data_IF_064572415420
#
_entry.id   IF_064572415420
#
_cell.length_a   1.000
_cell.length_b   1.000
_cell.length_c   1.000
_cell.angle_alpha   90.00
_cell.angle_beta   90.00
_cell.angle_gamma   90.00
#
_symmetry.space_group_name_H-M   'P 1'
#
loop_
_entity.id
_entity.type
_entity.pdbx_description
1 polymer ?
#
# COMPACT_ATOMS: atom_id res chain seq x y z
N UNK A 1 -14.47 8.08 -80.05
CA UNK A 1 -14.70 6.74 -79.43
C UNK A 1 -13.92 6.75 -78.73
N UNK A 2 -14.23 6.52 -77.31
CA UNK A 2 -13.92 6.78 -75.90
C UNK A 2 -12.51 5.41 -75.73
N UNK A 3 -11.80 6.64 -74.48
CA UNK A 3 -10.40 6.16 -73.85
C UNK A 3 -10.65 5.50 -72.49
N UNK A 4 -10.19 4.30 -72.68
CA UNK A 4 -9.70 3.81 -71.23
C UNK A 4 -9.06 3.91 -70.73
N UNK A 5 -9.11 4.77 -69.85
CA UNK A 5 -8.16 4.58 -68.19
C UNK A 5 -8.10 3.48 -67.82
N UNK A 6 -7.18 2.60 -67.08
CA UNK A 6 -7.15 1.69 -66.09
C UNK A 6 -5.81 2.15 -64.86
N UNK A 7 -6.94 2.50 -63.96
CA UNK A 7 -5.67 2.45 -62.63
C UNK A 7 -5.52 1.21 -62.06
N UNK A 8 -4.12 1.25 -61.86
CA UNK A 8 -3.45 0.46 -60.83
C UNK A 8 -2.67 0.42 -59.65
N UNK A 9 -3.64 0.39 -58.61
CA UNK A 9 -2.64 0.36 -57.51
C UNK A 9 -1.36 0.89 -56.66
N UNK A 10 -1.97 1.70 -55.64
CA UNK A 10 -1.44 2.13 -54.28
C UNK A 10 -1.97 1.44 -53.67
N UNK A 11 -1.61 0.42 -53.20
CA UNK A 11 -1.60 -0.62 -52.14
C UNK A 11 -1.11 -1.42 -51.50
N UNK A 12 0.26 -0.87 -50.47
CA UNK A 12 0.79 -1.81 -50.02
C UNK A 12 1.45 -1.27 -48.79
N UNK A 13 0.85 0.20 -48.15
CA UNK A 13 0.96 1.29 -46.60
C UNK A 13 0.67 0.21 -45.97
N UNK A 14 -0.71 0.08 -45.85
CA UNK A 14 -1.50 -0.75 -44.68
C UNK A 14 -0.74 -1.68 -43.67
N UNK A 15 -0.61 -2.84 -44.42
CA UNK A 15 -0.20 -3.55 -43.74
C UNK A 15 0.67 -4.21 -42.19
N UNK A 16 1.83 -2.76 -43.08
CA UNK A 16 2.86 -3.32 -42.03
C UNK A 16 2.56 -2.00 -40.46
N UNK A 17 1.92 -1.80 -40.69
CA UNK A 17 1.30 -0.67 -39.43
C UNK A 17 0.43 -1.21 -38.53
N UNK A 18 -0.74 -2.06 -38.93
CA UNK A 18 -2.11 -2.94 -38.25
C UNK A 18 -0.70 -3.76 -37.55
N UNK A 19 0.02 -4.65 -38.39
CA UNK A 19 1.07 -5.35 -37.76
C UNK A 19 1.68 -4.79 -36.51
N UNK A 20 2.26 -3.96 -36.47
CA UNK A 20 3.39 -3.18 -36.07
C UNK A 20 2.59 -2.30 -34.26
N UNK A 21 0.71 -2.34 -34.77
CA UNK A 21 -0.50 -1.98 -33.84
C UNK A 21 -0.73 -3.66 -32.95
N UNK A 22 -0.80 -4.18 -33.53
CA UNK A 22 -0.82 -5.68 -32.20
C UNK A 22 0.42 -6.77 -31.83
N UNK A 23 1.92 -6.03 -32.82
CA UNK A 23 2.58 -6.76 -32.25
C UNK A 23 2.94 -5.28 -30.16
N UNK A 24 2.23 -4.19 -30.91
CA UNK A 24 2.42 -3.54 -29.53
C UNK A 24 1.65 -3.75 -28.50
N UNK A 25 -0.01 -4.43 -28.77
CA UNK A 25 -0.92 -4.65 -27.89
C UNK A 25 -0.58 -6.20 -27.21
N UNK A 26 0.29 -6.83 -28.37
CA UNK A 26 0.65 -8.11 -27.30
C UNK A 26 1.91 -8.20 -26.55
N UNK A 27 2.75 -7.13 -26.76
CA UNK A 27 3.44 -7.04 -25.98
C UNK A 27 2.87 -6.06 -24.50
N UNK A 28 2.10 -5.12 -24.80
CA UNK A 28 1.57 -4.68 -23.17
C UNK A 28 0.94 -5.68 -22.35
N UNK A 29 0.49 -6.57 -23.28
CA UNK A 29 -0.40 -7.47 -22.39
C UNK A 29 0.52 -8.32 -21.88
N UNK A 30 1.41 -8.66 -22.29
CA UNK A 30 2.42 -9.79 -21.72
C UNK A 30 2.92 -9.02 -20.43
N UNK A 31 3.28 -7.63 -20.89
CA UNK A 31 3.97 -7.11 -19.31
C UNK A 31 2.71 -6.96 -18.05
N UNK A 32 1.60 -6.69 -18.53
CA UNK A 32 0.48 -6.61 -17.62
C UNK A 32 0.36 -8.42 -16.84
N UNK A 33 0.76 -9.08 -17.74
CA UNK A 33 0.43 -10.48 -17.17
C UNK A 33 1.37 -10.78 -16.63
N UNK A 34 2.76 -10.53 -17.24
CA UNK A 34 4.03 -10.91 -15.78
C UNK A 34 4.01 -10.08 -14.44
N UNK A 35 3.29 -8.97 -14.73
CA UNK A 35 3.29 -7.86 -13.61
C UNK A 35 2.76 -9.10 -12.63
N UNK A 36 1.04 -9.17 -13.22
CA UNK A 36 0.61 -9.82 -12.05
C UNK A 36 1.11 -11.31 -11.85
N UNK A 37 1.13 -11.94 -12.31
CA UNK A 37 2.14 -13.19 -12.25
C UNK A 37 2.89 -13.18 -11.12
N UNK A 38 4.10 -12.02 -11.27
CA UNK A 38 4.93 -11.75 -10.06
C UNK A 38 4.33 -11.51 -8.66
N UNK A 39 3.42 -10.82 -8.87
CA UNK A 39 2.71 -9.94 -7.65
C UNK A 39 2.21 -11.19 -6.94
N UNK A 40 1.91 -12.58 -7.88
CA UNK A 40 1.10 -14.09 -7.64
C UNK A 40 1.95 -14.28 -6.30
N UNK A 41 2.94 -14.87 -7.33
CA UNK A 41 4.33 -15.59 -7.02
C UNK A 41 4.98 -14.56 -5.27
N UNK A 42 4.81 -13.72 -5.42
CA UNK A 42 5.38 -13.09 -3.89
C UNK A 42 4.12 -13.40 -3.24
N UNK A 43 2.98 -13.36 -3.05
CA UNK A 43 1.64 -13.22 -2.57
C UNK A 43 2.33 -14.51 -2.06
N UNK A 44 1.83 -15.90 -2.85
CA UNK A 44 2.35 -16.92 -2.49
C UNK A 44 3.70 -17.56 -1.31
N UNK A 45 4.90 -16.76 -1.70
CA UNK A 45 5.78 -17.12 -0.77
C UNK A 45 5.54 -16.43 0.63
N UNK A 46 4.88 -15.64 0.76
CA UNK A 46 4.22 -14.84 2.10
C UNK A 46 3.41 -16.13 2.45
N UNK A 47 2.52 -16.16 2.31
CA UNK A 47 1.21 -17.29 2.69
C UNK A 47 2.25 -18.40 3.24
N UNK A 48 2.90 -19.01 2.28
CA UNK A 48 3.97 -20.21 2.89
C UNK A 48 4.67 -20.13 3.89
N UNK A 49 4.89 -19.02 4.46
CA UNK A 49 5.93 -18.40 5.37
C UNK A 49 4.76 -18.68 6.51
N UNK A 50 3.39 -18.12 5.92
CA UNK A 50 2.46 -17.91 7.31
C UNK A 50 1.94 -19.47 7.27
N UNK A 51 1.87 -20.68 6.51
CA UNK A 51 1.02 -21.70 6.68
C UNK A 51 2.09 -22.97 7.58
N UNK A 52 2.75 -22.11 7.85
CA UNK A 52 3.91 -23.57 8.88
C UNK A 52 3.33 -22.64 10.44
N UNK A 53 2.21 -22.70 10.09
CA UNK A 53 1.35 -22.54 11.85
C UNK A 53 2.02 -21.45 12.66
N UNK A 54 3.30 -20.81 12.39
CA UNK A 54 3.78 -19.44 13.08
C UNK A 54 2.96 -18.67 13.62
N UNK A 55 3.21 -17.73 14.49
CA UNK A 55 2.40 -16.39 14.78
C UNK A 55 3.94 -15.24 14.33
N UNK A 56 3.24 -14.26 13.60
CA UNK A 56 3.73 -13.15 13.37
C UNK A 56 4.13 -12.21 15.03
N UNK A 57 5.32 -11.91 15.40
CA UNK A 57 5.87 -10.46 15.99
C UNK A 57 5.69 -9.70 15.81
N UNK A 58 5.13 -8.53 16.67
CA UNK A 58 4.76 -7.04 15.42
C UNK A 58 4.99 -5.72 16.62
N UNK A 59 5.61 -5.35 16.48
CA UNK A 59 5.73 -3.90 18.01
C UNK A 59 5.06 -3.22 16.93
N UNK A 60 3.70 -2.31 17.72
CA UNK A 60 2.69 -1.20 17.44
C UNK A 60 3.09 -0.13 18.43
N UNK A 61 3.72 1.03 17.61
CA UNK A 61 3.48 2.59 18.84
C UNK A 61 2.06 3.26 18.28
N UNK A 62 1.24 3.56 19.22
CA UNK A 62 0.36 4.38 18.99
C UNK A 62 0.03 5.95 19.86
N UNK A 63 0.65 6.79 18.45
CA UNK A 63 1.11 8.06 19.36
C UNK A 63 -0.33 9.41 19.61
N UNK A 64 -0.53 9.59 20.41
CA UNK A 64 -1.65 10.50 20.63
C UNK A 64 -1.50 12.28 19.83
N UNK A 65 -0.44 12.93 19.49
CA UNK A 65 -0.10 13.89 19.03
C UNK A 65 -0.27 14.72 20.17
N UNK A 66 -0.18 14.87 21.46
CA UNK A 66 -0.45 15.06 22.29
C UNK A 66 0.87 15.28 23.52
N UNK A 67 2.10 14.48 22.74
CA UNK A 67 3.25 14.64 23.61
C UNK A 67 2.97 12.45 24.19
N UNK A 68 1.80 12.05 24.39
CA UNK A 68 1.60 11.04 24.70
C UNK A 68 1.69 9.32 23.58
N UNK A 69 2.56 8.57 24.24
CA UNK A 69 2.36 7.89 23.29
C UNK A 69 2.63 6.23 24.23
N UNK A 70 1.96 5.45 23.19
CA UNK A 70 1.68 3.48 23.93
C UNK A 70 1.86 2.50 22.99
N UNK A 71 2.81 1.97 23.41
CA UNK A 71 3.36 0.69 22.41
C UNK A 71 2.48 -0.37 23.12
N UNK A 72 2.04 -1.43 22.10
CA UNK A 72 1.66 -2.72 22.01
C UNK A 72 3.11 -3.65 21.48
N UNK A 73 4.19 -3.74 22.26
CA UNK A 73 4.92 -4.94 22.28
C UNK A 73 5.05 -6.24 21.97
N UNK A 74 6.07 -7.09 21.08
CA UNK A 74 6.15 -8.23 21.01
C UNK A 74 4.37 -8.77 20.95
N UNK A 75 3.46 -8.37 20.38
CA UNK A 75 2.19 -8.82 19.96
C UNK A 75 2.32 -10.48 18.96
N UNK A 76 1.94 -10.99 19.21
CA UNK A 76 1.64 -12.19 18.58
C UNK A 76 0.04 -12.39 17.76
N UNK A 77 0.57 -12.76 16.51
CA UNK A 77 -0.53 -12.64 15.93
C UNK A 77 -0.50 -13.75 14.62
N UNK A 78 -1.74 -13.87 14.79
CA UNK A 78 -1.98 -15.29 13.16
C UNK A 78 -1.50 -14.38 12.17
N UNK A 79 -0.51 -15.14 10.67
CA UNK A 79 0.26 -14.22 9.90
C UNK A 79 -1.57 -13.34 8.56
N UNK A 80 -2.44 -14.44 9.30
CA UNK A 80 -3.56 -13.78 8.14
C UNK A 80 -4.16 -12.32 8.54
N UNK A 81 -3.84 -11.79 9.32
CA UNK A 81 -4.33 -10.27 10.15
C UNK A 81 -3.86 -9.68 9.62
N UNK A 82 -3.95 -8.39 9.10
CA UNK A 82 -3.48 -7.26 8.56
C UNK A 82 -3.44 -6.03 9.18
N UNK A 83 -3.02 -5.03 9.08
CA UNK A 83 -2.86 -3.67 10.58
C UNK A 83 -3.74 -3.58 11.05
N UNK A 84 -5.08 -3.47 10.27
CA UNK A 84 -6.54 -2.95 10.71
C UNK A 84 -6.96 -4.54 11.93
N UNK A 85 -6.80 -5.31 11.69
CA UNK A 85 -7.68 -6.50 12.37
C UNK A 85 -6.39 -6.48 14.04
N UNK A 86 -4.98 -6.45 13.89
CA UNK A 86 -3.63 -6.21 15.07
C UNK A 86 -4.49 -4.68 15.52
N UNK A 87 -4.40 -3.93 15.07
CA UNK A 87 -5.01 -2.59 15.98
C UNK A 87 -6.20 -2.71 16.44
N UNK A 88 -7.03 -3.31 15.45
CA UNK A 88 -8.89 -3.48 16.84
C UNK A 88 -8.48 -4.44 17.57
N UNK A 89 -7.54 -5.19 18.09
CA UNK A 89 -7.21 -5.87 19.11
C UNK A 89 -6.73 -5.86 20.28
N UNK A 90 -5.72 -4.75 19.96
CA UNK A 90 -4.86 -3.77 20.66
C UNK A 90 -4.75 -2.47 21.51
N UNK A 91 -6.01 -2.07 20.91
CA UNK A 91 -7.06 -1.01 21.17
C UNK A 91 -8.68 -0.61 20.72
N UNK A 92 -9.18 0.50 21.10
CA UNK A 92 -10.17 0.75 20.64
C UNK A 92 -11.00 1.59 19.56
N UNK A 93 -10.59 0.33 18.36
CA UNK A 93 -11.09 1.55 17.42
C UNK A 93 -12.07 1.93 16.82
N UNK A 94 -12.77 3.39 16.47
CA UNK A 94 -13.64 3.54 15.90
C UNK A 94 -13.44 4.25 14.58
N UNK A 95 -14.06 3.33 13.82
CA UNK A 95 -13.86 2.94 12.20
C UNK A 95 -14.86 2.98 11.25
N UNK A 96 -15.03 3.20 10.16
CA UNK A 96 -15.85 2.92 8.43
C UNK A 96 -15.78 2.10 7.59
N UNK A 97 -16.25 0.86 7.66
CA UNK A 97 -15.89 0.17 6.70
C UNK A 97 -16.40 0.76 5.37
N UNK A 98 -15.90 0.75 4.45
CA UNK A 98 -16.74 1.11 3.12
C UNK A 98 -16.21 -0.20 1.88
N UNK A 99 -17.75 -0.33 1.44
CA UNK A 99 -17.36 -1.93 0.62
C UNK A 99 -17.06 -1.25 -1.09
N UNK A 100 -16.73 -0.29 -1.21
CA UNK A 100 -15.88 0.09 -2.58
C UNK A 100 -14.91 -0.04 -2.61
N UNK A 101 -14.18 0.10 -1.36
CA UNK A 101 -12.26 0.05 -0.79
C UNK A 101 -11.84 -1.36 -0.51
N UNK A 102 -13.03 -1.80 0.09
CA UNK A 102 -13.09 -2.57 0.78
C UNK A 102 -11.71 -2.53 1.99
N UNK A 103 -12.04 -1.57 2.58
CA UNK A 103 -11.12 -0.50 3.73
C UNK A 103 -12.04 -0.14 4.81
N UNK A 104 -11.00 -0.05 6.16
CA UNK A 104 -11.58 0.33 6.98
C UNK A 104 -11.24 1.94 7.15
N UNK A 105 -11.52 2.85 7.70
CA UNK A 105 -11.26 4.41 7.57
C UNK A 105 -11.55 4.12 9.48
N UNK A 106 -10.33 4.35 9.43
CA UNK A 106 -10.00 4.90 11.38
C UNK A 106 -10.36 6.47 11.15
N UNK A 107 -11.31 6.57 12.27
CA UNK A 107 -12.12 7.93 12.63
C UNK A 107 -11.05 7.92 14.40
N UNK A 108 -10.82 6.90 14.75
CA UNK A 108 -10.68 7.20 16.35
C UNK A 108 -9.88 6.53 16.81
N UNK A 109 -9.02 5.95 17.50
CA UNK A 109 -8.42 5.39 18.33
C UNK A 109 -8.17 5.55 19.90
N UNK A 110 -8.87 4.85 20.79
CA UNK A 110 -8.58 4.91 22.26
C UNK A 110 -9.29 6.12 22.79
N UNK A 111 -10.31 6.68 21.80
CA UNK A 111 -11.28 7.62 22.48
C UNK A 111 -10.87 9.19 21.36
N UNK A 112 -9.15 9.01 21.15
CA UNK A 112 -8.87 9.94 20.55
C UNK A 112 -9.17 10.09 18.68
N UNK A 113 -10.20 11.49 18.53
CA UNK A 113 -11.05 11.55 17.61
C UNK A 113 -10.29 12.20 16.42
N UNK A 114 -10.21 12.25 15.45
CA UNK A 114 -9.96 12.84 14.08
C UNK A 114 -11.45 14.13 14.10
N UNK A 115 -10.77 15.15 13.50
CA UNK A 115 -11.84 16.74 13.45
C UNK A 115 -10.80 17.18 12.89
N UNK A 116 -11.43 18.21 11.86
CA UNK A 116 -11.43 18.97 11.13
C UNK A 116 -9.89 18.69 10.56
N UNK A 117 -8.62 19.11 10.57
CA UNK A 117 -7.54 18.44 9.81
C UNK A 117 -6.42 17.54 10.65
N UNK A 118 -6.82 16.96 11.81
CA UNK A 118 -6.51 16.56 12.72
C UNK A 118 -6.62 14.92 12.51
N UNK A 119 -5.89 13.70 11.77
CA UNK A 119 -6.12 12.31 12.14
C UNK A 119 -5.38 11.59 12.03
N UNK A 120 -5.79 10.16 12.06
CA UNK A 120 -4.88 9.01 11.85
C UNK A 120 -4.21 8.78 11.01
N UNK A 121 -2.55 8.59 11.08
CA UNK A 121 -1.67 8.54 9.84
C UNK A 121 -1.19 7.24 10.25
N UNK A 122 -0.60 6.35 9.73
CA UNK A 122 -0.26 5.19 9.40
C UNK A 122 1.54 5.11 9.24
N UNK A 123 2.51 4.45 9.66
CA UNK A 123 4.10 4.22 9.69
C UNK A 123 4.47 3.19 10.22
N UNK A 124 5.26 3.06 8.73
CA UNK A 124 6.27 1.83 8.67
C UNK A 124 7.37 2.23 9.04
N UNK A 125 7.99 1.47 10.06
CA UNK A 125 9.92 1.61 10.58
C UNK A 125 10.31 0.64 9.58
N UNK A 126 11.25 1.21 9.20
CA UNK A 126 11.94 0.38 7.42
C UNK A 126 13.88 0.61 8.47
N UNK A 127 13.81 -0.82 8.87
CA UNK A 127 15.06 -0.97 9.00
C UNK A 127 16.74 -1.42 8.63
N UNK A 128 16.53 -0.72 7.42
CA UNK A 128 17.46 -1.17 6.73
C UNK A 128 17.92 0.76 6.68
N UNK A 129 16.61 1.57 6.33
CA UNK A 129 16.65 3.31 5.93
C UNK A 129 17.20 3.63 8.05
N UNK A 130 16.82 2.63 9.05
CA UNK A 130 16.56 3.15 10.43
C UNK A 130 15.92 4.25 10.70
N UNK A 131 14.28 4.22 9.90
CA UNK A 131 13.97 5.54 9.99
C UNK A 131 12.37 5.24 9.49
N UNK A 132 11.45 6.31 9.71
CA UNK A 132 9.91 6.31 9.50
C UNK A 132 9.27 6.47 8.03
N UNK A 133 8.63 5.76 7.29
CA UNK A 133 8.27 5.91 6.33
C UNK A 133 6.56 5.67 6.25
N UNK A 134 5.76 6.53 5.87
CA UNK A 134 4.50 7.14 6.08
C UNK A 134 4.02 5.48 4.87
N UNK A 135 3.14 5.17 5.40
CA UNK A 135 2.63 4.18 4.51
C UNK A 135 1.46 4.85 3.46
N UNK A 136 2.01 4.58 2.38
CA UNK A 136 1.16 4.76 0.73
C UNK A 136 -0.52 4.07 0.47
N UNK A 137 -0.78 2.82 1.86
CA UNK A 137 -1.75 1.96 1.64
C UNK A 137 -2.21 1.94 3.32
N UNK A 138 -3.82 1.78 3.39
CA UNK A 138 -4.91 1.59 4.13
C UNK A 138 -4.66 0.60 4.81
N UNK A 139 -4.90 0.96 5.82
CA UNK A 139 -4.62 -0.47 7.40
C UNK A 139 -5.04 -1.84 6.94
N UNK A 140 -5.99 -2.12 6.14
CA UNK A 140 -7.07 -3.51 5.21
C UNK A 140 -5.29 -3.95 4.62
N UNK A 141 -4.59 -3.26 3.71
CA UNK A 141 -3.64 -3.65 2.45
C UNK A 141 -2.29 -3.71 3.18
N UNK A 142 -2.15 -3.26 4.49
CA UNK A 142 -0.96 -3.48 5.28
C UNK A 142 -0.90 -4.95 6.06
N UNK A 143 0.05 -5.99 4.85
CA UNK A 143 0.36 -7.51 5.65
C UNK A 143 1.15 -7.38 6.64
N UNK A 144 1.03 -8.15 7.63
CA UNK A 144 2.09 -8.15 8.51
C UNK A 144 2.80 -9.04 8.28
N UNK A 145 4.56 -8.59 8.82
CA UNK A 145 5.53 -9.11 8.67
C UNK A 145 6.06 -9.45 9.67
N UNK A 146 7.11 -10.49 10.15
CA UNK A 146 7.71 -11.02 11.08
C UNK A 146 8.48 -10.09 11.88
N UNK A 147 8.68 -9.09 13.19
CA UNK A 147 9.22 -8.26 13.56
C UNK A 147 9.19 -7.12 13.08
N UNK A 148 8.19 -6.74 12.11
CA UNK A 148 7.26 -4.78 11.61
C UNK A 148 7.23 -4.77 12.85
N UNK A 149 7.79 -2.74 12.62
CA UNK A 149 7.52 -2.24 13.70
C UNK A 149 6.46 -1.18 12.93
N UNK A 150 5.50 -1.42 13.26
CA UNK A 150 4.14 -0.01 12.75
C UNK A 150 4.00 1.30 13.80
N UNK A 151 3.38 1.85 13.33
CA UNK A 151 2.94 3.29 14.06
C UNK A 151 1.57 3.94 13.23
N UNK A 152 0.39 4.30 14.52
CA UNK A 152 -0.12 5.43 14.52
C UNK A 152 0.16 6.26 14.87
N UNK A 153 -0.14 7.39 13.98
CA UNK A 153 0.28 9.01 14.84
C UNK A 153 -1.21 10.37 14.60
N UNK A 154 -1.54 10.33 15.19
CA UNK A 154 -2.50 11.42 15.50
C UNK A 154 -1.23 12.56 15.20
N UNK A 155 -1.77 13.38 13.94
CA UNK A 155 -1.40 14.37 13.96
C UNK A 155 -2.44 15.49 12.54
N UNK A 156 -2.13 16.99 12.87
CA UNK A 156 -2.57 17.70 11.86
C UNK A 156 -1.86 18.22 10.87
N UNK A 157 -1.71 17.71 9.93
CA UNK A 157 -0.58 17.67 8.86
C UNK A 157 -1.12 19.05 8.24
N UNK A 158 -0.15 19.88 7.28
CA UNK A 158 -0.65 20.98 6.49
C UNK A 158 -1.30 20.71 5.35
N UNK A 159 -1.13 19.64 4.86
CA UNK A 159 -1.69 18.72 3.45
C UNK A 159 -1.68 17.07 3.77
N UNK A 160 -2.71 16.84 2.86
CA UNK A 160 -2.98 15.55 2.67
C UNK A 160 -1.82 14.47 2.01
N UNK A 161 -0.67 15.27 1.65
CA UNK A 161 0.40 14.64 0.91
C UNK A 161 1.41 14.08 2.23
N UNK A 162 1.47 12.86 2.04
CA UNK A 162 2.77 12.09 3.60
C UNK A 162 3.99 12.82 3.28
N UNK A 163 4.61 13.41 1.86
CA UNK A 163 5.69 14.27 1.85
C UNK A 163 5.76 15.20 3.36
N UNK A 164 4.94 16.09 3.63
CA UNK A 164 4.92 17.12 4.75
C UNK A 164 4.43 16.22 5.96
N UNK A 165 4.19 15.55 6.06
CA UNK A 165 3.69 14.64 7.25
C UNK A 165 5.38 14.80 8.23
N UNK A 166 5.28 14.42 10.14
CA UNK A 166 6.17 14.58 10.33
C UNK A 166 6.07 13.03 11.15
N UNK A 167 6.98 12.33 11.46
CA UNK A 167 6.90 10.91 11.93
C UNK A 167 6.72 11.04 13.61
N UNK A 168 6.29 9.88 13.74
CA UNK A 168 5.50 9.09 15.16
C UNK A 168 6.40 9.24 16.10
N UNK A 169 8.02 9.20 15.95
CA UNK A 169 8.77 9.50 17.06
C UNK A 169 9.59 11.10 16.95
N UNK A 170 9.45 11.92 17.72
CA UNK A 170 10.60 12.68 17.70
C UNK A 170 11.65 12.74 16.96
N UNK A 171 11.91 13.69 16.35
CA UNK A 171 13.63 13.97 16.10
C UNK A 171 13.91 12.37 15.38
N UNK A 172 12.92 11.27 14.70
CA UNK A 172 13.64 10.29 14.17
C UNK A 172 13.88 10.32 12.48
N UNK A 173 14.27 9.81 11.95
CA UNK A 173 14.46 9.76 10.72
C UNK A 173 13.49 9.54 9.33
N UNK A 174 12.95 10.93 9.00
CA UNK A 174 11.71 10.25 7.51
C UNK A 174 12.41 9.75 6.85
N UNK A 175 11.68 8.78 5.72
CA UNK A 175 12.05 7.76 4.49
C UNK A 175 10.99 8.48 3.92
N UNK A 176 10.98 8.82 2.29
CA UNK A 176 10.35 9.14 1.31
C UNK A 176 9.72 7.18 1.37
N UNK A 177 10.31 6.34 1.23
CA UNK A 177 9.87 4.98 1.22
C UNK A 177 10.78 4.38 2.18
N UNK A 178 10.69 2.63 2.56
CA UNK A 178 11.46 1.52 2.82
C UNK A 178 12.04 1.30 1.80
N UNK A 179 13.98 1.48 2.24
CA UNK A 179 14.58 0.71 0.87
C UNK A 179 14.47 -0.59 1.14
N UNK A 180 14.66 -1.11 -0.15
CA UNK A 180 14.50 -2.47 -0.70
C UNK A 180 15.77 -3.24 -0.36
#
# INVERSE_FOLDING_TARGET
MASFGSYVLKSAKSSARTRFFYIGLIVVIALVLAGQLGAYIQLEGFFRTSSNGGYLTIDTLINYGNGTSRWANKTHVPPSWNFYDLTANISKVEATYTSVLNEHFIQGIDGVRGSGRSYWTLWTFCDAGRGWAASPVGADLIRLKNRMVLAWYFQAPPTSDPSTWQPPVPSATKLSSCPR
#
